data_IF_872751109940
#
_entry.id   IF_872751109940
#
_cell.length_a   1.000
_cell.length_b   1.000
_cell.length_c   1.000
_cell.angle_alpha   90.00
_cell.angle_beta   90.00
_cell.angle_gamma   90.00
#
_symmetry.space_group_name_H-M   'P 1'
#
loop_
_entity.id
_entity.type
_entity.pdbx_description
1 polymer ?
#
# COMPACT_ATOMS: atom_id res chain seq x y z
N UNK A 1 7.69 -3.31 18.10
CA UNK A 1 6.52 -2.48 17.08
C UNK A 1 6.05 -3.91 15.95
N UNK A 2 4.96 -4.01 16.36
CA UNK A 2 4.01 -4.85 15.35
C UNK A 2 3.93 -4.75 14.10
N UNK A 3 4.86 -5.46 12.89
CA UNK A 3 5.20 -5.78 11.17
C UNK A 3 4.32 -6.50 11.29
N UNK A 4 3.88 -6.11 9.92
CA UNK A 4 2.75 -6.84 8.89
C UNK A 4 3.60 -6.29 7.55
N UNK A 5 4.31 -7.42 7.00
CA UNK A 5 4.82 -7.57 5.68
C UNK A 5 4.37 -8.33 4.95
N UNK A 6 4.47 -8.01 3.81
CA UNK A 6 3.65 -9.04 2.54
C UNK A 6 4.52 -8.78 1.26
N UNK A 7 4.74 -10.02 0.22
CA UNK A 7 5.17 -9.95 -1.37
C UNK A 7 4.17 -10.04 -2.23
N UNK A 8 4.04 -8.85 -3.17
CA UNK A 8 3.32 -8.61 -3.99
C UNK A 8 4.52 -8.72 -5.52
N UNK A 9 3.84 -9.61 -6.73
CA UNK A 9 4.31 -8.42 -7.95
C UNK A 9 2.87 -8.31 -9.12
N UNK A 10 2.90 -7.61 -9.56
CA UNK A 10 2.25 -7.09 -10.46
C UNK A 10 2.89 -7.19 -12.23
N UNK A 11 1.84 -8.40 -12.67
CA UNK A 11 2.30 -9.10 -13.64
C UNK A 11 2.20 -8.32 -15.20
N UNK A 12 3.31 -8.29 -15.86
CA UNK A 12 3.17 -7.03 -17.27
C UNK A 12 1.76 -7.56 -18.33
N UNK A 13 1.26 -8.69 -18.00
CA UNK A 13 -0.01 -8.47 -19.02
C UNK A 13 -1.10 -7.93 -18.00
N UNK A 14 -0.94 -7.64 -16.58
CA UNK A 14 -1.86 -6.21 -15.93
C UNK A 14 -2.23 -5.63 -16.53
N UNK A 15 -3.65 -5.09 -16.98
CA UNK A 15 -4.27 -4.14 -17.75
C UNK A 15 -3.98 -2.79 -17.15
N UNK A 16 -3.69 -2.22 -15.75
CA UNK A 16 -3.04 -1.19 -15.61
C UNK A 16 -1.60 -0.58 -16.11
N UNK A 17 -1.23 -1.06 -17.25
CA UNK A 17 -0.14 -0.85 -18.16
C UNK A 17 -0.64 -0.28 -19.56
N UNK A 18 -1.63 -0.49 -20.04
CA UNK A 18 -2.46 0.00 -20.59
C UNK A 18 -2.31 0.83 -20.95
N UNK A 19 -1.61 2.06 -21.86
CA UNK A 19 -1.44 3.25 -22.19
C UNK A 19 -0.29 3.95 -20.62
N UNK A 20 0.13 2.79 -19.96
CA UNK A 20 0.67 3.66 -18.74
C UNK A 20 2.61 2.89 -18.95
N UNK A 21 3.06 3.59 -19.31
CA UNK A 21 3.17 4.25 -20.86
C UNK A 21 3.34 3.59 -21.90
N UNK A 22 3.27 3.80 -22.95
CA UNK A 22 3.40 3.38 -24.23
C UNK A 22 4.79 3.27 -24.02
N UNK A 23 5.54 2.48 -24.68
CA UNK A 23 6.96 1.44 -24.64
C UNK A 23 7.96 1.89 -23.59
N UNK A 24 7.78 2.20 -22.22
CA UNK A 24 8.20 2.78 -21.38
C UNK A 24 6.90 2.50 -19.59
N UNK A 25 6.45 1.08 -19.85
CA UNK A 25 5.53 0.70 -18.72
C UNK A 25 5.89 1.10 -17.04
N UNK A 26 4.78 1.70 -16.01
CA UNK A 26 5.64 1.48 -15.18
C UNK A 26 4.32 1.34 -14.36
N UNK A 27 4.68 0.74 -13.09
CA UNK A 27 3.04 0.48 -12.17
C UNK A 27 2.82 1.31 -11.81
N UNK A 28 1.26 1.82 -12.01
CA UNK A 28 1.04 3.73 -11.32
C UNK A 28 1.02 3.36 -9.65
N UNK A 29 1.16 4.55 -9.63
CA UNK A 29 1.47 4.58 -7.77
C UNK A 29 0.18 4.35 -6.94
N UNK A 30 -0.88 4.50 -7.71
CA UNK A 30 -2.09 4.13 -7.17
C UNK A 30 -2.20 2.52 -6.88
N UNK A 31 -1.62 1.62 -7.49
CA UNK A 31 -1.89 0.51 -7.38
C UNK A 31 -1.11 -0.50 -6.31
N UNK A 32 0.54 0.30 -6.00
CA UNK A 32 0.86 0.22 -4.41
C UNK A 32 -0.07 0.83 -3.36
N UNK A 33 -0.85 2.02 -3.64
CA UNK A 33 -1.40 2.24 -2.78
C UNK A 33 -2.28 1.40 -2.49
N UNK A 34 -3.07 0.26 -3.01
CA UNK A 34 -4.20 -0.11 -3.10
C UNK A 34 -3.76 -1.46 -2.11
N UNK A 35 -2.34 -2.02 -2.68
CA UNK A 35 -1.82 -3.11 -1.59
C UNK A 35 -1.59 -2.90 -0.40
N UNK A 36 -1.05 -1.74 -0.34
CA UNK A 36 -0.45 -1.24 1.03
C UNK A 36 -2.18 -0.86 2.03
N UNK A 37 -3.54 -0.70 1.16
CA UNK A 37 -4.54 -0.51 1.71
C UNK A 37 -5.46 -1.89 2.35
N UNK A 38 -5.24 -2.33 0.85
CA UNK A 38 -5.86 -4.10 1.06
C UNK A 38 -5.12 -5.00 2.53
N UNK A 39 -4.18 -4.86 2.46
CA UNK A 39 -2.63 -5.30 3.42
C UNK A 39 -3.38 -4.51 4.71
N UNK A 40 -3.78 -3.23 4.69
CA UNK A 40 -3.83 -2.91 6.55
C UNK A 40 -5.22 -3.03 6.69
N UNK A 41 -5.78 -3.29 5.34
CA UNK A 41 -7.82 -3.58 6.20
C UNK A 41 -7.85 -4.91 6.23
N UNK A 42 -6.81 -5.96 5.98
CA UNK A 42 -6.59 -7.01 6.18
C UNK A 42 -6.20 -7.65 7.76
N UNK A 43 -5.22 -6.78 7.67
CA UNK A 43 -4.33 -6.90 9.07
C UNK A 43 -5.17 -6.31 10.43
N UNK A 44 -5.99 -4.94 9.83
CA UNK A 44 -7.06 -4.84 11.34
C UNK A 44 -8.58 -4.72 10.96
N UNK A 45 -9.37 -5.96 10.31
CA UNK A 45 -10.46 -5.80 10.03
C UNK A 45 -11.43 -4.70 11.07
N UNK A 46 -11.10 -4.35 12.30
CA UNK A 46 -12.14 -3.84 13.13
C UNK A 46 -12.02 -2.21 12.62
N UNK A 47 -10.98 -2.05 12.12
CA UNK A 47 -10.14 -0.43 11.34
C UNK A 47 -10.84 -0.39 9.91
N UNK A 48 -11.34 1.23 10.14
CA UNK A 48 -11.11 1.69 8.53
C UNK A 48 -9.93 2.62 8.25
N UNK A 49 -9.52 2.81 7.53
CA UNK A 49 -8.81 3.95 6.83
C UNK A 49 -9.75 5.46 7.01
N UNK A 50 -8.79 6.28 7.29
CA UNK A 50 -9.96 7.45 7.46
C UNK A 50 -9.37 8.36 6.82
N UNK A 51 -7.95 8.68 6.32
CA UNK A 51 -7.08 9.23 5.55
C UNK A 51 -5.46 8.83 4.92
N UNK A 52 -5.18 9.23 4.28
CA UNK A 52 -3.80 8.64 3.59
C UNK A 52 -3.34 10.16 4.11
N UNK A 53 -2.57 10.30 5.20
CA UNK A 53 -2.04 11.58 5.46
C UNK A 53 -0.77 11.83 4.73
N UNK A 54 0.04 11.01 4.04
CA UNK A 54 1.00 11.35 3.45
C UNK A 54 1.42 10.36 2.34
N UNK A 55 1.56 9.93 1.17
CA UNK A 55 2.65 9.39 0.30
C UNK A 55 3.84 10.34 -0.68
N UNK A 56 4.30 9.75 -0.62
CA UNK A 56 6.00 10.00 -1.14
C UNK A 56 6.38 8.80 -2.01
N UNK A 57 6.30 8.96 -3.50
CA UNK A 57 6.70 8.13 -4.60
C UNK A 57 8.09 8.50 -5.07
N UNK A 58 9.27 7.72 -4.52
CA UNK A 58 10.73 8.39 -4.39
C UNK A 58 11.25 7.50 -5.76
N UNK A 59 10.68 6.05 -6.43
CA UNK A 59 11.76 5.73 -7.58
C UNK A 59 9.98 4.87 -8.16
N UNK A 60 9.77 4.71 -9.53
CA UNK A 60 9.08 3.70 -10.21
C UNK A 60 9.28 1.82 -9.90
N UNK A 61 8.08 1.85 -10.04
CA UNK A 61 8.21 0.11 -10.20
C UNK A 61 8.12 -0.60 -11.80
N UNK A 62 8.78 -1.49 -12.37
CA UNK A 62 8.50 -1.71 -13.60
C UNK A 62 8.01 -3.27 -13.23
N UNK A 63 6.23 -3.44 -14.62
CA UNK A 63 6.52 -4.67 -14.65
C UNK A 63 6.64 -5.88 -14.06
N UNK A 64 6.61 -7.02 -13.75
CA UNK A 64 6.72 -8.14 -13.30
C UNK A 64 7.95 -8.02 -11.60
N UNK A 65 8.57 -6.64 -11.69
CA UNK A 65 9.00 -6.52 -10.38
C UNK A 65 8.82 -7.14 -9.05
N UNK A 66 8.84 -8.04 -8.27
CA UNK A 66 8.68 -8.33 -6.88
C UNK A 66 8.77 -7.22 -5.84
N UNK A 67 7.79 -6.46 -5.32
CA UNK A 67 7.89 -5.75 -4.16
C UNK A 67 7.17 -5.94 -2.94
N UNK A 68 7.59 -5.63 -1.56
CA UNK A 68 7.26 -5.97 -0.18
C UNK A 68 6.85 -4.71 0.31
N UNK A 69 5.32 -4.64 0.54
CA UNK A 69 4.70 -3.73 1.52
C UNK A 69 4.71 -4.02 3.08
N UNK A 70 5.52 -3.15 3.89
CA UNK A 70 6.02 -2.99 4.98
C UNK A 70 4.45 -2.44 5.77
N UNK A 71 3.57 -2.64 6.93
CA UNK A 71 3.26 -1.73 7.68
C UNK A 71 3.43 -2.26 8.98
N UNK A 72 3.62 -0.46 9.46
CA UNK A 72 4.00 -0.66 11.10
C UNK A 72 3.41 0.57 11.74
N UNK A 73 2.90 0.05 13.56
CA UNK A 73 2.35 0.80 13.72
C UNK A 73 2.98 2.37 14.27
N UNK A 74 2.78 3.30 14.25
CA UNK A 74 3.22 4.57 14.78
C UNK A 74 2.84 4.64 16.07
N UNK A 75 1.58 4.90 16.29
CA UNK A 75 0.40 5.12 17.24
C UNK A 75 -0.59 4.33 17.29
N UNK A 76 -1.36 4.10 17.75
CA UNK A 76 -2.94 3.63 18.22
C UNK A 76 -3.60 4.03 17.00
N UNK A 77 -3.32 5.03 16.35
CA UNK A 77 -4.32 5.44 14.82
C UNK A 77 -3.49 6.17 13.62
N UNK A 78 -2.46 5.46 13.34
CA UNK A 78 -1.17 5.77 13.01
C UNK A 78 -0.32 4.87 12.06
N UNK A 79 -0.82 4.34 10.64
CA UNK A 79 -0.18 2.92 10.26
C UNK A 79 0.82 3.38 9.45
N UNK A 80 2.26 3.56 9.26
CA UNK A 80 2.98 3.97 8.32
C UNK A 80 3.20 2.70 7.68
N UNK A 81 3.28 2.85 5.95
CA UNK A 81 3.63 1.78 5.27
C UNK A 81 5.18 2.76 4.34
N UNK A 82 5.32 1.37 3.82
CA UNK A 82 6.92 1.17 2.87
C UNK A 82 6.65 0.33 1.68
N UNK A 83 6.98 0.55 0.79
CA UNK A 83 6.70 -0.30 -0.63
C UNK A 83 8.21 -0.13 -1.04
N UNK A 84 8.82 -1.53 -1.33
CA UNK A 84 10.42 -1.51 -1.77
C UNK A 84 10.63 -2.52 -2.50
N UNK A 85 11.06 -2.18 -3.72
CA UNK A 85 11.82 -3.24 -4.54
C UNK A 85 13.28 -3.64 -3.75
N UNK A 86 14.10 -4.75 -3.05
CA UNK A 86 14.96 -5.17 -2.57
C UNK A 86 15.11 -4.13 -1.82
N UNK A 87 16.29 -3.63 -1.43
CA UNK A 87 16.64 -2.45 -0.26
C UNK A 87 15.95 -1.00 -0.81
N UNK A 88 15.71 -0.79 -2.01
CA UNK A 88 14.99 0.51 -2.15
C UNK A 88 14.10 0.71 -1.71
N UNK A 89 13.65 1.72 -1.14
CA UNK A 89 12.48 2.31 -0.78
C UNK A 89 11.59 2.98 -2.11
N UNK A 90 10.85 2.44 -3.28
CA UNK A 90 9.89 2.99 -3.99
C UNK A 90 8.31 4.39 -3.54
N UNK A 91 8.16 3.66 -2.38
CA UNK A 91 6.99 4.57 -1.77
C UNK A 91 6.84 4.33 -0.25
N UNK A 92 7.13 5.71 0.51
CA UNK A 92 6.34 5.84 1.72
C UNK A 92 5.40 6.52 2.54
N UNK A 93 4.80 6.36 3.29
CA UNK A 93 3.29 6.74 3.49
C UNK A 93 3.15 7.14 4.72
N UNK A 94 2.02 7.74 5.38
CA UNK A 94 1.48 6.92 6.62
C UNK A 94 -0.19 6.36 6.24
N UNK A 95 -1.05 6.39 7.17
CA UNK A 95 -2.40 6.19 6.91
C UNK A 95 -3.00 6.41 8.40
N UNK A 96 -4.21 7.40 8.68
CA UNK A 96 -4.66 7.43 9.63
C UNK A 96 -5.93 6.37 9.98
N UNK A 97 -6.28 5.33 10.70
CA UNK A 97 -6.88 4.90 10.95
C UNK A 97 -7.84 4.98 12.26
N UNK A 98 -9.52 4.44 11.89
CA UNK A 98 -9.99 4.73 13.35
C UNK A 98 -11.17 3.57 13.12
N UNK A 99 -11.41 2.85 14.46
CA UNK A 99 -12.28 1.60 14.64
C UNK A 99 -13.52 1.91 13.74
N UNK A 100 -14.14 1.12 13.42
CA UNK A 100 -15.21 1.16 12.69
C UNK A 100 -16.34 1.45 13.35
N UNK A 101 -17.02 2.18 13.49
CA UNK A 101 -18.35 2.26 14.28
C UNK A 101 -19.19 0.93 14.68
N UNK A 102 -18.94 1.02 15.72
CA UNK A 102 -20.38 -0.72 15.92
C UNK A 102 -21.32 -0.06 15.30
N UNK A 103 -22.31 -1.43 14.25
CA UNK A 103 -23.17 -1.15 14.53
C UNK A 103 -23.59 -1.60 15.67
N UNK A 104 -23.99 -0.35 16.27
CA UNK A 104 -25.22 -0.32 17.30
C UNK A 104 -26.23 -1.42 16.72
N UNK A 105 -26.53 -2.41 16.55
CA UNK A 105 -28.07 -3.35 16.86
C UNK A 105 -28.46 -2.83 18.34
N UNK A 106 -29.49 -1.66 17.71
CA UNK A 106 -30.55 -1.50 18.95
C UNK A 106 -31.72 -2.78 18.69
#
# INVERSE_FOLDING_TARGET
MLENKQHYCIPASHPCFAGHFPNNPIVPGVMLLNYAQQQLLSWLPEYTIDTLAQAKFLYPLAPDQEFTVTLIHVSAQKIKFTCSYASQTLVTGSFIIKEKAGTKND
#
